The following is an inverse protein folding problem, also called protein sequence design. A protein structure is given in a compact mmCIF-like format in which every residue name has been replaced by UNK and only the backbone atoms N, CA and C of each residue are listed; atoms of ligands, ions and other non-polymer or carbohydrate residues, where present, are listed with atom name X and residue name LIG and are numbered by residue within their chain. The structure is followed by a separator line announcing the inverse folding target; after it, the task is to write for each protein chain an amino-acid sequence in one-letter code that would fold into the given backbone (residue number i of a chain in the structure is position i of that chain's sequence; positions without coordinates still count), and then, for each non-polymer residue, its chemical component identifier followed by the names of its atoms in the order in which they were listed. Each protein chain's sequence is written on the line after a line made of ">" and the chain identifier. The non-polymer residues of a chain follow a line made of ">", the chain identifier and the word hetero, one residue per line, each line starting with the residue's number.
data_IF_972519967427
#
_entry.id   IF_972519967427
#
_cell.length_a   1.000
_cell.length_b   1.000
_cell.length_c   1.000
_cell.angle_alpha   90.00
_cell.angle_beta   90.00
_cell.angle_gamma   90.00
#
_symmetry.space_group_name_H-M   'P 1'
#
loop_
_entity.id
_entity.type
_entity.pdbx_description
1 polymer ?
#
# COMPACT_ATOMS: atom_id res chain seq x y z
N UNK A 1 26.54 -34.50 -5.09
CA UNK A 1 27.75 -33.52 -6.11
C UNK A 1 26.95 -32.56 -7.15
N UNK A 2 27.28 -32.29 -7.86
CA UNK A 2 26.52 -30.76 -8.77
C UNK A 2 26.54 -29.77 -7.92
N UNK A 3 27.01 -28.46 -7.94
CA UNK A 3 26.78 -27.02 -7.66
C UNK A 3 25.67 -26.10 -9.05
N UNK A 4 24.94 -25.46 -8.81
CA UNK A 4 24.60 -24.83 -10.09
C UNK A 4 24.72 -22.76 -9.79
N UNK A 5 25.99 -22.67 -9.94
CA UNK A 5 26.72 -21.18 -9.95
C UNK A 5 25.97 -20.52 -11.16
N UNK A 6 24.72 -20.30 -10.40
CA UNK A 6 24.10 -18.96 -11.21
C UNK A 6 24.76 -17.77 -11.61
N UNK A 7 25.11 -16.93 -12.83
CA UNK A 7 25.95 -16.11 -12.79
C UNK A 7 25.58 -14.33 -12.70
N UNK A 8 25.84 -14.10 -11.93
CA UNK A 8 25.05 -12.23 -11.43
C UNK A 8 25.63 -11.29 -12.99
N UNK A 9 25.35 -11.30 -13.91
CA UNK A 9 26.12 -10.96 -14.86
C UNK A 9 25.17 -10.57 -16.11
N UNK A 10 24.01 -10.65 -15.95
CA UNK A 10 23.74 -10.57 -17.43
C UNK A 10 22.06 -9.41 -17.95
N UNK A 11 22.42 -8.67 -16.88
CA UNK A 11 21.52 -7.57 -16.82
C UNK A 11 21.54 -6.58 -16.73
N UNK A 12 22.34 -5.74 -17.57
CA UNK A 12 23.05 -4.28 -17.98
C UNK A 12 23.10 -4.14 -19.28
N UNK A 13 21.99 -3.44 -19.92
CA UNK A 13 22.09 -3.18 -21.26
C UNK A 13 20.28 -3.16 -21.59
N UNK A 14 20.18 -2.06 -22.70
CA UNK A 14 18.79 -1.84 -23.03
C UNK A 14 18.01 -0.80 -22.42
N UNK A 15 18.06 0.47 -22.61
CA UNK A 15 18.01 0.91 -23.53
C UNK A 15 18.04 2.47 -23.23
N UNK A 16 18.79 3.45 -23.88
CA UNK A 16 18.93 4.49 -23.40
C UNK A 16 18.81 6.15 -24.76
N UNK A 17 17.47 5.53 -24.99
CA UNK A 17 17.04 6.52 -26.53
C UNK A 17 16.06 6.60 -26.44
N UNK A 18 15.73 8.46 -25.86
CA UNK A 18 14.09 9.01 -26.60
C UNK A 18 14.60 10.80 -26.29
N UNK A 19 14.53 11.58 -27.26
CA UNK A 19 14.55 12.78 -27.42
C UNK A 19 13.51 13.46 -28.44
N UNK A 20 13.21 14.68 -28.16
CA UNK A 20 12.47 15.63 -28.92
C UNK A 20 10.45 15.13 -28.09
N UNK A 21 9.91 16.08 -27.57
CA UNK A 21 9.49 17.63 -27.26
C UNK A 21 9.05 18.04 -28.24
N UNK A 22 7.60 18.65 -27.84
CA UNK A 22 7.11 19.88 -28.29
C UNK A 22 6.31 20.56 -27.64
N UNK A 23 5.89 21.91 -27.64
CA UNK A 23 5.21 22.83 -26.61
C UNK A 23 4.17 23.39 -27.06
N UNK A 24 3.20 23.54 -26.56
CA UNK A 24 2.43 24.91 -26.41
C UNK A 24 0.96 24.92 -25.45
N UNK A 25 1.20 25.76 -24.78
CA UNK A 25 0.09 26.93 -24.94
C UNK A 25 -1.57 26.27 -24.94
N UNK A 26 -2.17 27.17 -24.58
CA UNK A 26 -3.74 26.80 -24.28
C UNK A 26 -4.50 27.70 -22.91
N UNK A 27 -4.86 28.34 -23.11
CA UNK A 27 -5.65 29.13 -22.23
C UNK A 27 -7.35 28.91 -22.82
N UNK A 28 -7.58 28.49 -21.54
CA UNK A 28 -9.17 28.42 -22.26
C UNK A 28 -9.85 28.48 -20.51
N UNK A 29 -11.04 29.44 -20.69
CA UNK A 29 -11.41 30.31 -19.25
C UNK A 29 -13.34 29.92 -19.25
N UNK A 30 -13.78 30.20 -18.11
CA UNK A 30 -15.20 30.28 -17.69
C UNK A 30 -16.40 29.71 -18.45
N UNK A 31 -17.00 28.96 -17.67
CA UNK A 31 -18.72 28.71 -18.20
C UNK A 31 -19.15 28.25 -16.40
N UNK A 32 -20.06 29.63 -16.30
CA UNK A 32 -21.19 29.67 -15.45
C UNK A 32 -22.37 29.11 -15.24
N UNK A 33 -23.15 28.08 -14.55
CA UNK A 33 -23.96 27.71 -15.08
C UNK A 33 -25.06 27.53 -13.54
N UNK A 34 -25.56 28.45 -13.21
CA UNK A 34 -26.67 28.27 -11.82
C UNK A 34 -28.40 27.82 -12.18
N UNK A 35 -28.94 26.58 -11.72
CA UNK A 35 -29.64 26.52 -11.86
C UNK A 35 -30.46 25.59 -10.53
N UNK A 36 -32.16 25.69 -10.49
CA UNK A 36 -32.73 25.98 -8.77
C UNK A 36 -33.62 24.97 -8.73
N UNK A 37 -34.31 24.83 -7.56
CA UNK A 37 -35.57 24.71 -7.05
C UNK A 37 -36.64 23.69 -7.38
N UNK A 38 -37.01 22.47 -6.70
CA UNK A 38 -38.08 21.83 -6.23
C UNK A 38 -39.12 21.25 -6.87
N UNK A 39 -39.17 20.04 -6.57
CA UNK A 39 -40.59 19.11 -6.40
C UNK A 39 -39.71 18.06 -5.31
N UNK A 40 -40.77 17.13 -4.64
CA UNK A 40 -42.01 17.41 -3.86
C UNK A 40 -42.87 15.76 -4.51
N UNK A 41 -43.43 15.12 -3.16
CA UNK A 41 -44.23 14.47 -3.01
C UNK A 41 -43.75 13.11 -3.51
N UNK A 42 -43.77 11.76 -2.33
CA UNK A 42 -44.78 11.17 -1.94
C UNK A 42 -44.98 9.63 -3.06
N UNK A 43 -45.53 8.64 -2.40
CA UNK A 43 -46.67 8.17 -1.59
C UNK A 43 -45.99 6.27 -1.28
N UNK A 44 -47.00 6.02 -0.48
CA UNK A 44 -47.15 4.45 -0.31
C UNK A 44 -46.17 3.65 0.11
N UNK A 45 -46.14 3.03 1.32
CA UNK A 45 -46.31 2.04 1.73
C UNK A 45 -46.72 0.75 0.64
N UNK A 46 -45.52 -0.64 1.09
CA UNK A 46 -46.69 -2.12 0.75
C UNK A 46 -46.07 -2.90 1.68
N UNK A 47 -46.35 -4.29 1.92
CA UNK A 47 -45.89 -4.98 3.49
C UNK A 47 -45.89 -6.52 2.70
N UNK A 48 -44.77 -7.72 2.74
CA UNK A 48 -44.85 -8.50 2.04
C UNK A 48 -43.60 -9.31 2.48
N UNK A 49 -43.53 -10.42 3.23
CA UNK A 49 -44.23 -11.54 3.71
C UNK A 49 -43.38 -12.96 3.18
N UNK A 50 -42.85 -13.73 4.08
CA UNK A 50 -42.57 -14.89 4.17
C UNK A 50 -42.21 -16.05 2.89
N UNK A 51 -41.23 -17.20 3.48
CA UNK A 51 -40.30 -18.21 2.55
C UNK A 51 -39.60 -18.02 1.42
N UNK A 52 -38.29 -18.87 1.16
CA UNK A 52 -38.23 -20.28 1.55
C UNK A 52 -36.71 -20.23 1.92
N UNK A 53 -36.14 -21.45 2.53
CA UNK A 53 -35.09 -21.38 2.54
C UNK A 53 -35.01 -22.97 1.51
N UNK A 54 -33.97 -22.93 0.66
CA UNK A 54 -33.60 -24.08 0.03
C UNK A 54 -32.69 -24.13 -0.78
N UNK A 55 -31.17 -24.50 -0.82
CA UNK A 55 -30.07 -25.20 -1.92
C UNK A 55 -29.17 -26.19 -1.30
N UNK A 56 -29.28 -27.22 -2.02
CA UNK A 56 -27.96 -28.01 -1.32
C UNK A 56 -27.04 -28.20 -1.95
N UNK A 57 -25.85 -29.01 -2.12
CA UNK A 57 -24.79 -28.67 -2.31
C UNK A 57 -23.96 -29.86 -3.49
N UNK A 58 -22.69 -29.70 -3.71
CA UNK A 58 -22.38 -29.99 -4.40
C UNK A 58 -21.04 -28.90 -5.23
N UNK A 59 -19.30 -29.18 -5.00
CA UNK A 59 -18.63 -30.56 -4.65
C UNK A 59 -18.88 -31.50 -6.16
N UNK A 60 -17.48 -31.90 -7.11
CA UNK A 60 -16.11 -31.31 -6.89
C UNK A 60 -15.71 -30.96 -8.13
N UNK A 61 -14.62 -30.35 -8.95
CA UNK A 61 -13.30 -30.98 -8.42
C UNK A 61 -12.45 -30.14 -9.40
N UNK A 62 -11.23 -30.25 -9.02
CA UNK A 62 -9.59 -30.10 -9.22
C UNK A 62 -9.78 -28.74 -10.57
N UNK A 63 -8.50 -27.62 -10.98
CA UNK A 63 -7.66 -27.74 -11.43
C UNK A 63 -6.59 -26.91 -10.93
N UNK A 64 -5.04 -28.02 -11.15
CA UNK A 64 -3.98 -27.69 -10.12
C UNK A 64 -3.46 -27.29 -11.05
N UNK A 65 -2.67 -26.12 -11.04
CA UNK A 65 -1.01 -25.52 -12.07
C UNK A 65 -0.32 -24.88 -11.14
N UNK A 66 0.74 -25.35 -10.77
CA UNK A 66 1.81 -24.71 -10.04
C UNK A 66 2.31 -23.73 -10.76
N UNK A 67 2.41 -22.34 -11.15
CA UNK A 67 3.14 -21.35 -11.88
C UNK A 67 3.75 -20.48 -11.27
N UNK A 68 5.09 -20.74 -10.70
CA UNK A 68 6.13 -20.36 -10.45
C UNK A 68 6.97 -18.76 -10.45
N UNK A 69 5.92 -17.91 -10.52
CA UNK A 69 6.22 -16.47 -10.99
C UNK A 69 6.25 -15.64 -9.37
N UNK A 70 7.66 -15.55 -9.16
CA UNK A 70 7.73 -15.16 -7.53
C UNK A 70 7.62 -13.15 -7.17
N UNK A 71 6.98 -12.88 -8.40
CA UNK A 71 6.11 -11.58 -7.70
C UNK A 71 5.16 -11.39 -6.45
N UNK A 72 5.94 -10.71 -5.93
CA UNK A 72 4.90 -10.78 -4.62
C UNK A 72 4.03 -9.49 -4.95
N UNK A 73 2.68 -9.70 -5.70
CA UNK A 73 1.78 -9.01 -5.62
C UNK A 73 0.90 -8.16 -4.53
N UNK A 74 1.05 -6.55 -4.73
CA UNK A 74 0.34 -5.70 -3.72
C UNK A 74 -1.08 -6.91 -3.65
N UNK A 75 -1.42 -6.61 -1.85
CA UNK A 75 -3.09 -7.31 -2.24
C UNK A 75 -4.31 -6.93 -2.72
N UNK A 76 -5.02 -7.38 -3.19
CA UNK A 76 -6.22 -6.95 -3.81
C UNK A 76 -7.39 -6.37 -3.21
N UNK A 77 -7.76 -4.83 -3.22
CA UNK A 77 -8.84 -4.57 -2.22
C UNK A 77 -10.18 -5.25 -2.66
N UNK A 78 -9.99 -5.88 -1.62
CA UNK A 78 -11.37 -6.85 -1.05
C UNK A 78 -12.76 -6.81 0.08
N UNK A 79 -12.38 -5.53 0.30
CA UNK A 79 -13.41 -5.34 1.80
C UNK A 79 -14.76 -4.65 0.99
N UNK A 80 -15.84 -3.86 1.80
CA UNK A 80 -16.63 -3.47 1.08
C UNK A 80 -16.85 -2.10 0.58
N UNK A 81 -17.76 -1.38 -0.36
CA UNK A 81 -17.55 -0.02 -0.40
C UNK A 81 -18.10 0.92 0.54
N UNK A 82 -17.51 1.82 0.60
CA UNK A 82 -17.47 2.89 1.66
C UNK A 82 -17.50 4.07 1.11
N UNK A 83 -18.20 5.25 2.19
CA UNK A 83 -18.03 6.62 1.96
C UNK A 83 -16.68 6.93 2.23
N UNK A 84 -16.22 8.02 1.01
CA UNK A 84 -15.13 8.73 1.17
C UNK A 84 -14.33 9.02 2.73
N UNK A 85 -15.20 9.59 3.75
CA UNK A 85 -14.92 10.12 4.89
C UNK A 85 -14.84 9.25 6.15
N UNK A 86 -15.46 7.96 5.31
CA UNK A 86 -15.32 6.46 6.29
C UNK A 86 -14.36 5.79 6.23
N UNK A 87 -13.65 5.60 4.56
CA UNK A 87 -12.32 5.26 4.00
C UNK A 87 -11.05 5.94 4.26
N UNK A 88 -11.35 7.41 4.66
CA UNK A 88 -10.55 8.10 4.86
C UNK A 88 -9.71 7.97 6.57
N UNK A 89 -11.08 8.28 7.75
CA UNK A 89 -11.24 8.03 8.90
C UNK A 89 -10.06 6.27 9.25
N UNK A 90 -10.63 5.77 8.35
CA UNK A 90 -10.33 4.20 9.04
C UNK A 90 -9.18 4.00 8.69
N UNK A 91 -8.38 4.55 7.07
CA UNK A 91 -6.96 4.49 6.59
C UNK A 91 -5.84 5.41 7.70
N UNK A 92 -6.79 6.72 8.16
CA UNK A 92 -6.05 7.62 9.02
C UNK A 92 -5.67 6.45 10.12
N UNK A 93 -6.88 5.90 10.84
CA UNK A 93 -7.02 4.65 11.90
C UNK A 93 -5.69 3.64 11.48
N UNK A 94 -5.59 2.93 10.56
CA UNK A 94 -4.26 1.87 9.63
C UNK A 94 -2.65 2.63 10.07
N UNK A 95 -2.89 3.58 9.50
CA UNK A 95 -1.28 4.40 9.45
C UNK A 95 -1.09 4.60 11.09
N UNK A 96 -2.11 5.43 11.70
CA UNK A 96 -1.99 5.87 12.92
C UNK A 96 -1.19 4.20 14.11
N UNK A 97 -1.89 3.56 13.35
CA UNK A 97 -0.83 1.67 14.47
C UNK A 97 0.43 2.01 14.12
N UNK A 98 0.95 2.37 12.68
CA UNK A 98 2.28 1.78 12.28
C UNK A 98 3.43 2.19 13.05
N UNK A 99 3.35 3.70 13.51
CA UNK A 99 4.52 4.47 14.57
C UNK A 99 4.32 3.58 15.86
N UNK A 100 3.27 3.07 16.48
CA UNK A 100 3.14 2.97 17.72
C UNK A 100 3.46 1.15 17.56
N UNK A 101 3.73 0.22 16.63
CA UNK A 101 4.13 -0.91 16.49
C UNK A 101 5.32 -0.72 15.92
N UNK A 102 6.04 0.05 15.29
CA UNK A 102 7.51 0.40 14.83
C UNK A 102 8.19 0.97 16.52
N UNK A 103 7.95 1.64 17.54
CA UNK A 103 8.67 1.83 18.28
C UNK A 103 8.84 0.55 19.51
N UNK A 104 8.23 -0.49 19.78
CA UNK A 104 8.72 -1.74 20.58
C UNK A 104 9.96 -2.31 19.82
N UNK A 105 9.61 -2.34 18.33
CA UNK A 105 10.56 -3.30 17.45
C UNK A 105 11.91 -2.28 17.74
N UNK A 106 11.90 -1.32 17.19
CA UNK A 106 12.69 -0.41 17.33
C UNK A 106 13.62 -0.83 18.34
N UNK A 107 13.37 -0.41 19.70
CA UNK A 107 13.30 -1.03 20.83
C UNK A 107 14.41 -2.50 20.94
N UNK A 108 13.48 -3.24 20.95
CA UNK A 108 14.23 -4.56 20.48
C UNK A 108 15.41 -4.77 19.72
N UNK A 109 14.79 -4.09 18.55
CA UNK A 109 16.47 -4.74 17.67
C UNK A 109 17.27 -3.76 17.62
N UNK A 110 17.36 -2.22 18.56
CA UNK A 110 18.32 -1.61 19.16
C UNK A 110 18.89 -1.95 19.94
N UNK A 111 18.41 -3.19 21.00
CA UNK A 111 18.53 -4.05 21.97
C UNK A 111 19.90 -5.47 21.41
N UNK A 112 19.18 -6.07 20.73
CA UNK A 112 19.81 -7.00 19.90
C UNK A 112 20.97 -6.73 19.48
N UNK A 113 21.20 -6.02 18.31
CA UNK A 113 22.47 -4.95 18.14
C UNK A 113 23.54 -5.19 19.02
N UNK A 114 22.85 -4.30 20.01
CA UNK A 114 24.43 -4.00 21.46
C UNK A 114 24.43 -5.17 21.71
N UNK A 115 23.60 -6.16 21.99
CA UNK A 115 24.34 -7.11 22.61
C UNK A 115 25.37 -8.27 21.51
N UNK A 116 25.17 -8.29 20.60
CA UNK A 116 25.85 -8.49 19.64
C UNK A 116 27.06 -7.67 19.85
N UNK A 117 27.18 -6.42 19.42
CA UNK A 117 28.18 -5.63 19.69
C UNK A 117 28.91 -6.08 20.97
N UNK A 118 28.74 -6.36 22.18
CA UNK A 118 29.31 -7.06 23.29
C UNK A 118 29.98 -8.32 23.05
N UNK A 119 28.79 -9.05 22.48
CA UNK A 119 29.47 -10.68 22.13
C UNK A 119 30.46 -10.88 21.19
N UNK A 120 30.62 -10.15 20.13
CA UNK A 120 31.03 -10.72 19.17
C UNK A 120 32.40 -9.73 18.84
N UNK A 121 32.20 -8.42 19.98
CA UNK A 121 33.41 -7.42 19.96
C UNK A 121 33.67 -6.79 18.73
N UNK A 122 32.95 -6.67 17.70
CA UNK A 122 32.62 -5.86 16.76
C UNK A 122 31.54 -5.00 17.28
N UNK A 123 32.09 -3.85 16.09
CA UNK A 123 30.88 -2.59 16.13
C UNK A 123 30.33 -2.55 14.98
N UNK A 124 29.04 -2.17 14.82
CA UNK A 124 28.64 -1.97 13.50
C UNK A 124 28.20 -0.68 13.24
N UNK A 125 28.19 0.00 12.25
CA UNK A 125 27.94 1.44 11.64
C UNK A 125 26.80 1.56 12.03
N UNK A 126 26.35 3.35 11.67
CA UNK A 126 25.18 3.71 11.79
C UNK A 126 24.99 3.25 10.56
N UNK A 127 25.03 2.91 9.49
CA UNK A 127 24.42 2.37 8.49
C UNK A 127 24.02 1.04 8.28
N UNK A 128 24.80 0.15 8.75
CA UNK A 128 24.01 -1.27 9.18
C UNK A 128 22.86 -1.45 10.45
N UNK A 129 23.18 -0.56 11.20
CA UNK A 129 21.98 -0.01 12.16
C UNK A 129 20.96 0.30 11.94
N UNK A 130 20.76 1.26 10.76
CA UNK A 130 19.40 1.80 10.20
C UNK A 130 19.21 1.15 9.45
N UNK A 131 19.57 0.39 8.79
CA UNK A 131 19.07 -0.82 7.91
C UNK A 131 18.54 -1.99 8.23
N UNK A 132 19.13 -2.21 9.74
CA UNK A 132 18.61 -3.41 10.90
C UNK A 132 17.35 -2.90 11.22
N UNK A 133 17.38 -1.52 11.32
CA UNK A 133 15.90 -1.11 11.71
C UNK A 133 15.03 -1.22 11.11
N UNK A 134 15.54 -0.45 9.84
CA UNK A 134 14.63 -0.49 8.84
C UNK A 134 13.61 -1.90 8.09
N UNK A 135 14.74 -2.68 8.15
CA UNK A 135 14.46 -4.43 7.77
C UNK A 135 13.43 -4.94 8.97
N UNK A 136 13.88 -4.82 10.06
CA UNK A 136 13.33 -5.63 11.10
C UNK A 136 12.51 -5.03 12.13
N UNK A 137 11.91 -3.62 12.08
CA UNK A 137 11.26 -2.55 12.90
C UNK A 137 9.88 -1.87 12.15
N UNK A 138 10.65 -1.57 11.15
CA UNK A 138 9.48 -0.93 9.90
C UNK A 138 8.82 -1.36 8.71
N UNK A 139 9.52 -2.17 8.30
CA UNK A 139 8.72 -3.82 7.16
C UNK A 139 7.68 -4.03 7.89
N UNK A 140 7.88 -4.55 9.51
CA UNK A 140 6.66 -5.72 9.79
C UNK A 140 5.85 -4.93 9.70
N UNK A 141 5.25 -3.98 10.64
CA UNK A 141 4.26 -3.31 10.72
C UNK A 141 3.37 -2.23 9.23
N UNK A 142 4.55 -2.24 8.52
CA UNK A 142 4.14 -1.83 6.86
C UNK A 142 3.05 -3.21 6.60
N UNK A 143 3.67 -4.13 6.12
CA UNK A 143 3.27 -5.25 6.36
C UNK A 143 1.74 -5.36 6.37
N UNK A 144 1.55 -5.41 7.75
CA UNK A 144 0.33 -5.48 8.52
C UNK A 144 -0.48 -4.01 8.24
N UNK A 145 -0.17 -2.77 7.88
CA UNK A 145 -0.72 -1.72 7.61
C UNK A 145 -1.53 -2.04 5.84
N UNK A 146 -0.75 -2.54 5.05
CA UNK A 146 -1.27 -3.07 3.78
C UNK A 146 -2.33 -3.62 3.65
N UNK A 147 -1.73 -4.91 4.64
CA UNK A 147 -2.99 -6.36 4.82
C UNK A 147 -4.35 -5.46 5.28
N UNK A 148 -3.95 -4.92 6.28
CA UNK A 148 -5.61 -3.76 6.67
C UNK A 148 -5.99 -3.21 5.57
N UNK A 149 -5.59 -2.23 4.32
CA UNK A 149 -5.68 -1.36 3.48
C UNK A 149 -6.60 -2.38 2.56
N UNK A 150 -6.31 -3.47 2.23
CA UNK A 150 -6.52 -4.21 1.00
C UNK A 150 -7.96 -4.76 1.72
N UNK A 151 -7.95 -5.06 3.19
CA UNK A 151 -9.39 -5.22 3.59
C UNK A 151 -10.11 -4.54 3.85
N UNK A 152 -9.59 -3.25 3.51
CA UNK A 152 -10.49 -2.18 4.13
C UNK A 152 -11.88 -2.10 3.35
N UNK A 153 -11.37 -2.29 1.83
CA UNK A 153 -12.61 -2.12 0.69
C UNK A 153 -12.37 -0.74 0.21
N UNK A 154 -13.24 -0.22 -0.60
CA UNK A 154 -12.77 0.76 -1.24
C UNK A 154 -13.86 2.51 -0.92
N UNK A 155 -13.62 3.62 -1.27
CA UNK A 155 -14.35 4.84 -1.75
C UNK A 155 -15.28 4.51 -2.70
N UNK A 156 -17.09 4.37 -2.30
CA UNK A 156 -17.62 4.43 -3.39
C UNK A 156 -17.54 5.59 -4.60
N UNK A 157 -17.05 5.62 -5.86
CA UNK A 157 -16.62 6.09 -6.95
C UNK A 157 -15.63 6.68 -6.94
N UNK A 158 -14.49 6.23 -5.94
CA UNK A 158 -12.90 6.51 -6.44
C UNK A 158 -12.32 5.12 -6.00
N UNK A 159 -12.94 3.60 -6.57
CA UNK A 159 -12.52 2.50 -6.00
C UNK A 159 -11.07 2.24 -6.47
N UNK A 160 -10.47 2.90 -8.53
CA UNK A 160 -9.23 2.46 -8.67
C UNK A 160 -8.31 3.17 -7.34
N UNK A 161 -8.62 4.39 -6.67
CA UNK A 161 -7.77 5.58 -5.92
C UNK A 161 -7.18 4.30 -4.47
N UNK A 162 -8.67 3.36 -4.03
CA UNK A 162 -8.47 2.04 -3.32
C UNK A 162 -6.81 0.79 -3.93
N UNK A 163 -6.97 1.48 -4.67
CA UNK A 163 -5.61 -0.17 -5.43
C UNK A 163 -4.31 0.59 -5.21
N UNK A 164 -4.51 2.20 -6.09
CA UNK A 164 -3.66 2.90 -6.04
C UNK A 164 -2.91 3.34 -4.52
N UNK A 165 -3.41 3.45 -3.51
CA UNK A 165 -3.03 3.60 -2.37
C UNK A 165 -2.41 2.25 -1.72
N UNK A 166 -2.84 1.46 -2.22
CA UNK A 166 -2.34 -0.17 -1.73
C UNK A 166 -1.06 -0.51 -2.45
N UNK A 167 -1.03 -0.22 -3.46
CA UNK A 167 -0.16 -0.65 -5.03
C UNK A 167 0.98 0.67 -4.13
N UNK A 168 0.99 1.40 -4.05
CA UNK A 168 2.26 2.58 -3.52
C UNK A 168 2.39 1.86 -1.87
N UNK A 169 1.74 1.62 -1.45
CA UNK A 169 2.34 0.59 0.31
C UNK A 169 2.70 -0.33 -0.24
N UNK A 170 3.14 -1.19 -0.99
CA UNK A 170 3.80 -2.46 -1.15
C UNK A 170 5.01 -2.18 -1.99
N UNK A 171 4.92 -0.86 -2.79
CA UNK A 171 6.04 -0.82 -3.33
C UNK A 171 7.37 0.31 -2.63
N UNK A 172 5.99 0.96 -1.44
CA UNK A 172 7.01 1.36 -0.42
C UNK A 172 7.63 0.81 0.47
N UNK A 173 6.78 -0.53 0.88
CA UNK A 173 7.75 -2.02 2.10
C UNK A 173 8.82 -2.46 1.00
N UNK A 174 8.37 -2.85 0.29
CA UNK A 174 9.17 -3.49 -1.24
C UNK A 174 10.69 -3.13 -1.25
N UNK A 175 10.69 -1.01 -1.90
CA UNK A 175 11.34 -0.57 -2.18
C UNK A 175 12.79 -0.49 -0.42
N UNK A 176 11.58 -0.53 0.48
CA UNK A 176 12.15 -0.90 1.84
C UNK A 176 13.44 -1.84 2.27
N UNK A 177 12.57 -3.40 1.65
CA UNK A 177 13.42 -4.45 1.64
C UNK A 177 14.55 -4.73 0.17
N UNK A 178 14.57 -3.86 -0.81
CA UNK A 178 15.33 -4.40 -1.72
C UNK A 178 16.68 -3.33 -1.71
N UNK A 179 16.19 -1.75 -1.09
CA UNK A 179 17.17 -0.92 -0.77
C UNK A 179 17.01 -0.01 0.64
N UNK A 180 17.54 -0.79 1.77
CA UNK A 180 17.64 -0.23 2.99
C UNK A 180 18.39 0.98 3.18
N UNK A 181 18.92 1.41 2.18
CA UNK A 181 20.30 2.47 2.06
C UNK A 181 18.99 3.66 2.08
N UNK A 182 17.75 3.54 1.31
CA UNK A 182 17.16 4.96 0.95
C UNK A 182 16.70 5.87 2.25
N UNK A 183 16.44 6.86 2.07
CA UNK A 183 15.79 7.68 2.97
C UNK A 183 13.98 7.32 3.23
N UNK A 184 14.10 7.11 4.40
CA UNK A 184 13.11 6.96 4.97
C UNK A 184 11.56 7.97 4.36
N UNK A 185 12.00 9.10 4.72
CA UNK A 185 11.09 10.35 4.13
C UNK A 185 11.62 11.06 3.50
N UNK A 186 10.54 12.10 2.58
CA UNK A 186 11.05 13.25 1.42
C UNK A 186 11.22 12.66 0.07
N UNK A 187 12.11 13.28 -0.69
CA UNK A 187 12.08 13.23 -2.12
C UNK A 187 13.27 11.79 -2.38
N UNK A 188 12.56 11.18 -3.24
CA UNK A 188 13.18 9.49 -2.93
C UNK A 188 13.38 8.82 -2.08
N UNK A 189 12.44 8.81 -1.32
CA UNK A 189 11.67 7.66 -0.71
C UNK A 189 10.60 6.80 -1.20
N UNK A 190 10.72 5.46 -1.07
CA UNK A 190 9.73 4.48 -1.47
C UNK A 190 8.46 5.04 -1.08
N UNK A 191 7.80 5.76 -0.14
CA UNK A 191 6.70 6.46 0.30
C UNK A 191 6.26 7.63 -0.38
N UNK A 192 7.26 7.92 -1.57
CA UNK A 192 7.13 9.53 -2.03
C UNK A 192 5.45 9.60 -2.34
N UNK A 193 5.22 8.59 -3.46
CA UNK A 193 3.89 8.76 -4.09
C UNK A 193 2.51 7.84 -2.68
N UNK A 194 3.00 7.23 -2.50
CA UNK A 194 1.99 7.19 -1.35
C UNK A 194 1.52 8.54 -0.40
N UNK A 195 2.42 9.43 0.20
CA UNK A 195 2.02 10.30 0.92
C UNK A 195 1.35 11.73 0.11
N UNK A 196 1.87 11.31 -0.98
CA UNK A 196 1.37 11.64 -2.30
C UNK A 196 -0.16 11.97 -2.88
N UNK A 197 -0.48 10.58 -2.70
CA UNK A 197 -2.17 9.64 -2.91
C UNK A 197 -2.95 10.31 -1.72
N UNK A 198 -2.33 9.97 -0.66
CA UNK A 198 -3.17 10.05 1.07
C UNK A 198 -2.97 11.76 0.81
N UNK A 199 -2.24 12.68 0.48
CA UNK A 199 -2.44 13.73 1.36
C UNK A 199 -3.17 14.56 0.75
N UNK A 200 -3.16 14.23 -1.07
CA UNK A 200 -4.62 14.87 -2.25
C UNK A 200 -5.53 14.09 -1.86
N UNK A 201 -5.75 12.94 -1.23
CA UNK A 201 -7.45 12.50 -1.30
C UNK A 201 -7.65 12.76 0.19
N UNK A 202 -7.21 13.67 1.52
CA UNK A 202 -7.52 14.15 2.55
C UNK A 202 -6.59 13.63 3.59
N UNK A 203 -6.36 12.68 3.56
CA UNK A 203 -5.62 11.91 5.09
C UNK A 203 -4.68 12.58 5.72
N UNK A 204 -4.57 12.40 7.14
CA UNK A 204 -4.26 13.60 8.06
C UNK A 204 -2.92 12.96 8.57
N UNK A 205 -3.11 11.69 8.98
CA UNK A 205 -1.94 10.47 9.07
C UNK A 205 -1.14 9.78 8.57
N UNK A 206 -1.61 9.79 7.29
CA UNK A 206 -0.82 8.17 6.36
C UNK A 206 -0.12 9.39 5.98
N UNK A 207 -0.24 10.85 5.33
CA UNK A 207 1.28 11.46 5.22
C UNK A 207 2.40 11.85 5.94
N UNK A 208 2.11 10.76 7.51
CA UNK A 208 3.50 11.27 8.18
C UNK A 208 3.93 9.99 8.60
N UNK A 209 3.82 8.36 7.45
CA UNK A 209 4.88 7.36 7.18
C UNK A 209 6.02 8.22 6.66
#
# INVERSE_FOLDING_TARGET
>A
MEEIVFSRAFVVGILLMACFALAACGSGSDTTGAGSTDATAADTTEAGDSTEATNDGSAEEDTTEAGEDGSSAAPTVTGPSLKKAEYIKKGDEICGKVPQAFQPLFQKVNGELKEEEKQQKKKFSAAEKEEAVKLKAAVPPLGTALEEFGKLGSPAGDEEFAQEVVDALDAAKTGLEEDPSLPFTGKGSPFEEFVKLTKGYGFQSCPRL
#
